data_IF_488334916288
#
_entry.id   IF_488334916288
#
_cell.length_a   1.000
_cell.length_b   1.000
_cell.length_c   1.000
_cell.angle_alpha   90.00
_cell.angle_beta   90.00
_cell.angle_gamma   90.00
#
_symmetry.space_group_name_H-M   'P 1'
#
loop_
_entity.id
_entity.type
_entity.pdbx_description
1 polymer ?
#
# COMPACT_ATOMS: atom_id res chain seq x y z
N UNK A 1 7.01 -25.97 46.62
CA UNK A 1 6.12 -24.39 46.58
C UNK A 1 6.37 -23.25 45.32
N UNK A 2 8.20 -23.09 45.57
CA UNK A 2 9.25 -21.96 44.85
C UNK A 2 8.99 -22.20 42.91
N UNK A 3 8.55 -23.31 42.64
CA UNK A 3 8.36 -23.45 41.04
C UNK A 3 7.19 -22.57 40.53
N UNK A 4 6.17 -23.12 41.42
CA UNK A 4 4.35 -22.52 40.63
C UNK A 4 4.95 -21.44 40.62
N UNK A 5 5.35 -20.19 41.85
CA UNK A 5 5.12 -18.91 41.73
C UNK A 5 6.38 -18.09 40.58
N UNK A 6 7.74 -18.73 40.64
CA UNK A 6 8.26 -18.02 39.32
C UNK A 6 7.99 -18.47 38.11
N UNK A 7 6.97 -19.57 37.82
CA UNK A 7 6.16 -19.50 37.06
C UNK A 7 4.95 -19.02 36.10
N UNK A 8 4.16 -18.32 37.82
CA UNK A 8 3.24 -17.81 37.47
C UNK A 8 3.87 -15.85 36.80
N UNK A 9 5.21 -15.67 37.86
CA UNK A 9 5.26 -14.81 37.31
C UNK A 9 5.90 -14.53 36.48
N UNK A 10 6.78 -15.22 35.70
CA UNK A 10 6.91 -15.71 34.20
C UNK A 10 6.10 -15.66 33.26
N UNK A 11 4.67 -15.68 33.48
CA UNK A 11 3.92 -15.94 32.67
C UNK A 11 3.22 -14.38 32.63
N UNK A 12 3.03 -14.19 33.85
CA UNK A 12 2.34 -12.24 33.82
C UNK A 12 3.23 -11.49 33.13
N UNK A 13 4.64 -11.73 33.07
CA UNK A 13 5.53 -10.60 32.89
C UNK A 13 5.66 -10.86 31.10
N UNK A 14 5.74 -12.36 30.60
CA UNK A 14 5.54 -12.34 29.48
C UNK A 14 4.08 -11.54 28.72
N UNK A 15 3.05 -11.81 29.32
CA UNK A 15 1.82 -11.17 28.84
C UNK A 15 1.75 -9.52 28.80
N UNK A 16 2.72 -9.21 30.23
CA UNK A 16 3.06 -7.51 30.17
C UNK A 16 4.02 -7.16 29.15
N UNK A 17 4.84 -8.01 28.63
CA UNK A 17 5.83 -7.71 27.41
C UNK A 17 4.99 -7.67 26.13
N UNK A 18 4.53 -9.02 25.80
CA UNK A 18 3.04 -8.77 24.30
C UNK A 18 2.51 -7.59 24.08
N UNK A 19 1.69 -7.56 25.40
CA UNK A 19 0.57 -6.34 25.36
C UNK A 19 1.16 -4.85 25.38
N UNK A 20 2.31 -4.64 26.09
CA UNK A 20 3.08 -3.57 25.98
C UNK A 20 4.43 -3.13 24.55
N UNK A 21 4.48 -4.19 24.13
CA UNK A 21 5.47 -3.92 23.01
C UNK A 21 4.83 -3.53 21.76
N UNK A 22 4.03 -3.45 21.42
CA UNK A 22 2.86 -2.79 20.23
C UNK A 22 2.81 -1.59 20.36
N UNK A 23 2.63 -1.44 21.73
CA UNK A 23 1.89 0.02 22.24
C UNK A 23 3.41 1.08 21.98
N UNK A 24 4.61 0.48 22.45
CA UNK A 24 5.97 1.15 23.22
C UNK A 24 6.06 1.48 21.45
N UNK A 25 6.66 0.41 20.35
CA UNK A 25 6.27 0.29 19.00
C UNK A 25 6.04 1.20 18.06
N UNK A 26 4.52 1.83 18.58
CA UNK A 26 3.59 2.15 18.17
C UNK A 26 3.65 3.80 18.01
N UNK A 27 4.40 3.91 19.56
CA UNK A 27 4.84 5.80 19.99
C UNK A 27 5.91 5.91 19.53
N UNK A 28 7.31 5.14 19.41
CA UNK A 28 8.10 5.38 19.12
C UNK A 28 7.89 5.31 17.42
N UNK A 29 7.29 4.95 16.61
CA UNK A 29 7.09 5.00 15.55
C UNK A 29 6.66 6.22 15.39
N UNK A 30 5.41 7.09 16.09
CA UNK A 30 4.97 8.11 15.30
C UNK A 30 6.29 9.32 16.01
N UNK A 31 6.43 9.44 17.19
CA UNK A 31 7.71 10.39 17.56
C UNK A 31 8.36 10.50 16.54
N UNK A 32 9.05 9.27 16.01
CA UNK A 32 10.62 9.16 14.99
C UNK A 32 9.52 10.03 13.68
N UNK A 33 8.65 9.94 13.59
CA UNK A 33 7.60 9.71 12.10
C UNK A 33 8.25 12.04 12.29
N UNK A 34 7.80 12.02 13.72
CA UNK A 34 7.54 13.37 14.08
C UNK A 34 8.64 14.20 13.87
N UNK A 35 9.88 14.04 14.24
CA UNK A 35 11.39 14.03 14.49
C UNK A 35 12.10 14.65 12.59
N UNK A 36 11.02 12.85 12.10
CA UNK A 36 11.87 13.17 10.77
C UNK A 36 11.32 14.40 9.87
N UNK A 37 10.16 14.74 10.13
CA UNK A 37 9.37 15.61 8.98
C UNK A 37 9.57 16.87 9.71
N UNK A 38 9.16 17.23 11.08
CA UNK A 38 9.87 17.96 11.54
C UNK A 38 11.40 19.04 11.37
N UNK A 39 12.16 17.90 11.02
CA UNK A 39 13.80 18.34 10.92
C UNK A 39 13.80 18.49 9.35
N UNK A 40 12.78 18.12 8.57
CA UNK A 40 13.65 18.19 7.11
C UNK A 40 13.04 19.87 6.60
N UNK A 41 12.14 20.54 7.60
CA UNK A 41 11.68 22.07 7.40
C UNK A 41 12.48 23.17 8.68
N UNK A 42 12.55 22.19 9.57
CA UNK A 42 12.95 22.79 11.07
C UNK A 42 14.10 23.46 10.79
N UNK A 43 15.15 23.10 9.93
CA UNK A 43 16.15 23.23 9.72
C UNK A 43 15.96 24.36 8.97
N UNK A 44 15.75 24.56 7.80
CA UNK A 44 15.51 26.11 7.32
C UNK A 44 14.63 27.14 8.14
N UNK A 45 14.00 26.51 8.99
CA UNK A 45 13.74 27.88 9.87
C UNK A 45 14.46 27.76 10.63
N UNK A 46 15.34 26.86 11.28
CA UNK A 46 16.58 26.99 11.81
C UNK A 46 17.55 28.45 11.62
N UNK A 47 18.08 28.18 10.68
CA UNK A 47 18.60 29.13 9.67
C UNK A 47 18.05 30.43 9.99
N UNK A 48 16.76 30.46 9.51
CA UNK A 48 15.82 31.37 9.49
C UNK A 48 16.21 32.52 10.35
N UNK A 49 15.48 32.01 11.43
CA UNK A 49 14.76 32.55 12.82
C UNK A 49 15.94 32.43 14.05
N UNK A 50 16.94 31.71 13.69
CA UNK A 50 17.75 32.24 15.04
C UNK A 50 17.44 30.92 16.18
N UNK A 51 16.65 30.37 15.66
CA UNK A 51 16.16 29.34 17.06
C UNK A 51 15.33 27.94 16.69
N UNK A 52 15.36 26.55 16.91
CA UNK A 52 14.89 25.94 16.47
C UNK A 52 13.55 25.95 17.45
N UNK A 53 12.07 26.12 16.81
CA UNK A 53 10.97 25.88 17.09
C UNK A 53 10.21 24.24 16.69
N UNK A 54 10.28 23.78 18.19
CA UNK A 54 10.05 22.17 17.72
C UNK A 54 8.58 22.23 16.87
N UNK A 55 8.25 21.62 15.98
CA UNK A 55 6.77 21.36 15.65
C UNK A 55 6.46 22.54 14.10
N UNK A 56 7.40 23.84 14.54
CA UNK A 56 7.46 24.03 13.27
C UNK A 56 7.24 23.70 12.05
N UNK A 57 8.14 22.68 11.23
CA UNK A 57 8.66 21.99 10.28
C UNK A 57 7.70 20.99 10.59
N UNK A 58 6.87 20.24 11.03
CA UNK A 58 5.74 19.51 10.81
C UNK A 58 4.52 20.32 10.56
N UNK A 59 4.48 21.39 10.81
CA UNK A 59 3.01 22.19 10.42
C UNK A 59 2.99 22.94 9.21
N UNK A 60 4.42 23.20 9.11
CA UNK A 60 4.99 23.90 7.51
C UNK A 60 4.91 22.74 6.46
N UNK A 61 5.41 21.56 6.73
CA UNK A 61 4.76 20.67 5.92
C UNK A 61 3.61 19.55 5.44
N UNK A 62 2.58 19.90 6.70
CA UNK A 62 1.12 19.50 6.50
C UNK A 62 0.88 20.45 5.45
N UNK A 63 0.91 21.97 5.92
CA UNK A 63 0.33 23.28 4.69
C UNK A 63 0.97 22.64 3.27
N UNK A 64 2.11 22.59 3.45
CA UNK A 64 3.00 22.12 1.94
C UNK A 64 1.65 21.13 1.51
N UNK A 65 1.88 19.75 1.73
CA UNK A 65 1.16 19.16 1.13
C UNK A 65 -0.11 19.60 1.17
N UNK A 66 -0.77 20.21 1.84
CA UNK A 66 -2.64 20.60 1.48
C UNK A 66 -2.52 21.86 0.40
N UNK A 67 -1.36 22.83 -0.05
CA UNK A 67 -1.50 23.55 -0.79
C UNK A 67 -0.97 22.31 -2.41
N UNK A 68 0.26 21.44 -2.32
CA UNK A 68 0.41 20.78 -3.29
C UNK A 68 -1.01 20.11 -3.72
N UNK A 69 -1.74 19.77 -2.62
CA UNK A 69 -3.51 19.19 -3.16
C UNK A 69 -3.98 20.15 -3.73
N UNK A 70 -4.62 20.75 -3.53
CA UNK A 70 -4.89 22.02 -3.69
C UNK A 70 -4.42 22.63 -5.47
N UNK A 71 -2.99 22.66 -5.40
CA UNK A 71 -2.74 22.67 -7.02
C UNK A 71 -3.07 22.02 -7.71
N UNK A 72 -3.26 20.50 -7.24
CA UNK A 72 -2.88 19.56 -8.20
C UNK A 72 -4.63 18.95 -8.68
N UNK A 73 -5.39 19.71 -8.23
CA UNK A 73 -7.09 19.79 -8.56
C UNK A 73 -7.13 21.04 -9.72
N UNK A 74 -6.49 21.67 -9.67
CA UNK A 74 -6.56 22.56 -10.62
C UNK A 74 -5.90 22.50 -12.19
N UNK A 75 -6.60 22.51 -12.76
CA UNK A 75 -5.60 22.34 -14.49
C UNK A 75 -4.59 23.15 -15.21
N UNK A 76 -4.15 24.26 -14.22
CA UNK A 76 -2.79 24.79 -14.49
C UNK A 76 -1.92 24.10 -13.67
N UNK A 77 -2.31 23.72 -12.34
CA UNK A 77 -1.72 23.31 -11.28
C UNK A 77 -1.20 21.89 -11.72
N UNK A 78 -2.08 20.77 -12.64
CA UNK A 78 -1.93 19.30 -13.59
C UNK A 78 -0.59 19.86 -14.37
N UNK A 79 -1.02 20.89 -15.07
CA UNK A 79 0.38 21.19 -16.30
C UNK A 79 1.88 21.25 -15.27
N UNK A 80 1.73 22.23 -14.36
CA UNK A 80 3.08 22.37 -13.72
C UNK A 80 3.25 20.66 -12.87
N UNK A 81 2.64 19.92 -12.48
CA UNK A 81 3.04 18.52 -11.96
C UNK A 81 3.42 17.68 -12.95
N UNK A 82 2.96 17.78 -14.17
CA UNK A 82 3.30 17.20 -15.38
C UNK A 82 4.80 17.58 -16.10
N UNK A 83 4.72 18.60 -15.74
CA UNK A 83 6.00 19.06 -15.73
C UNK A 83 7.37 18.94 -15.43
N UNK A 84 7.49 18.91 -13.46
CA UNK A 84 8.24 18.44 -13.06
C UNK A 84 8.34 16.89 -13.29
N UNK A 85 7.24 16.23 -13.43
CA UNK A 85 7.66 14.53 -13.51
C UNK A 85 8.18 14.48 -14.46
N UNK A 86 8.10 15.03 -16.09
CA UNK A 86 8.88 15.12 -17.13
C UNK A 86 10.62 15.43 -16.69
N UNK A 87 10.44 16.52 -15.81
CA UNK A 87 11.75 16.75 -15.54
C UNK A 87 12.97 15.78 -14.79
N UNK A 88 11.61 15.40 -13.55
CA UNK A 88 12.31 13.87 -12.77
C UNK A 88 12.75 12.89 -13.49
N UNK A 89 12.14 12.83 -14.15
CA UNK A 89 12.22 11.62 -15.64
C UNK A 89 13.38 11.27 -16.54
N UNK A 90 13.61 12.73 -16.72
CA UNK A 90 15.10 12.90 -17.82
C UNK A 90 16.08 12.59 -17.07
N UNK A 91 16.18 12.71 -15.84
CA UNK A 91 17.66 12.73 -14.90
C UNK A 91 18.09 10.98 -14.52
N UNK A 92 19.01 10.85 -15.66
CA UNK A 92 19.23 9.32 -15.52
C UNK A 92 18.97 8.22 -14.47
N UNK A 93 19.41 8.60 -13.34
CA UNK A 93 19.81 8.30 -12.06
C UNK A 93 18.01 7.96 -11.37
N UNK A 94 17.54 8.94 -11.23
CA UNK A 94 16.46 9.30 -10.05
C UNK A 94 14.54 8.85 -11.26
N UNK A 95 15.01 8.44 -12.65
CA UNK A 95 14.45 8.16 -13.57
C UNK A 95 13.63 6.71 -13.10
N UNK A 96 14.45 5.48 -12.68
CA UNK A 96 14.30 4.36 -12.10
C UNK A 96 13.88 4.51 -10.73
N UNK A 97 14.03 5.35 -9.97
CA UNK A 97 13.83 5.18 -8.84
C UNK A 97 12.19 6.11 -8.66
N UNK A 98 12.02 7.55 -9.34
CA UNK A 98 11.37 8.02 -9.14
C UNK A 98 9.90 7.53 -9.71
N UNK A 99 10.13 6.39 -11.13
CA UNK A 99 9.55 5.54 -11.50
C UNK A 99 8.44 4.97 -10.92
N UNK A 100 9.62 4.11 -10.43
CA UNK A 100 9.17 2.58 -9.15
C UNK A 100 8.53 3.23 -7.86
N UNK A 101 8.77 4.35 -7.44
CA UNK A 101 7.71 5.34 -6.68
C UNK A 101 6.50 5.20 -6.88
N UNK A 102 6.36 6.09 -8.16
CA UNK A 102 5.25 6.55 -8.56
C UNK A 102 4.54 5.37 -9.10
N UNK A 103 4.80 4.49 -9.37
CA UNK A 103 4.48 3.36 -9.85
C UNK A 103 3.47 2.60 -8.53
N UNK A 104 4.41 2.38 -7.49
CA UNK A 104 3.48 2.10 -6.96
C UNK A 104 2.53 2.80 -5.92
N UNK A 105 2.77 4.20 -5.52
CA UNK A 105 1.93 5.01 -5.03
C UNK A 105 0.45 5.14 -5.53
N UNK A 106 0.53 5.00 -7.14
CA UNK A 106 -0.27 4.89 -8.32
C UNK A 106 -1.42 3.85 -8.17
N UNK A 107 -0.69 2.47 -7.69
CA UNK A 107 -1.20 1.41 -7.59
C UNK A 107 -2.01 1.33 -6.40
N UNK A 108 -1.69 2.06 -5.06
CA UNK A 108 -2.77 1.95 -4.15
C UNK A 108 -3.79 3.43 -4.19
N UNK A 109 -3.41 4.43 -4.96
CA UNK A 109 -4.43 5.44 -5.42
C UNK A 109 -5.95 4.94 -5.65
N UNK A 110 -6.73 5.73 -4.61
CA UNK A 110 -7.85 5.43 -5.22
C UNK A 110 -8.60 5.83 -6.57
N UNK A 111 -7.95 6.92 -6.78
CA UNK A 111 -8.47 7.44 -8.49
C UNK A 111 -7.35 7.28 -9.49
N UNK A 112 -6.39 6.45 -9.05
CA UNK A 112 -5.61 5.59 -10.56
C UNK A 112 -6.05 4.91 -11.48
N UNK A 113 -6.68 5.07 -12.57
CA UNK A 113 -7.04 4.03 -13.50
C UNK A 113 -6.00 2.53 -13.58
N UNK A 114 -5.05 2.60 -12.74
CA UNK A 114 -3.71 1.49 -12.49
C UNK A 114 -3.78 0.57 -11.38
N UNK A 115 -5.09 1.20 -10.49
CA UNK A 115 -4.55 0.85 -9.14
C UNK A 115 -5.28 -0.73 -9.25
N UNK A 116 -5.13 -1.72 -8.05
CA UNK A 116 -5.85 -2.56 -7.98
C UNK A 116 -7.12 -2.30 -8.03
N UNK A 117 -7.78 -3.28 -8.59
CA UNK A 117 -9.36 -2.49 -8.54
C UNK A 117 -9.74 -3.50 -7.64
N UNK A 118 -10.17 -4.54 -7.79
CA UNK A 118 -10.48 -5.55 -6.68
C UNK A 118 -9.58 -7.04 -6.16
N UNK A 119 -10.30 -7.38 -4.87
CA UNK A 119 -9.98 -8.26 -4.16
C UNK A 119 -10.28 -9.59 -4.73
N UNK A 120 -9.94 -10.67 -5.24
CA UNK A 120 -10.87 -11.70 -6.35
C UNK A 120 -10.11 -12.97 -5.68
N UNK A 121 -10.42 -14.34 -6.27
CA UNK A 121 -9.65 -15.59 -5.69
C UNK A 121 -9.94 -16.11 -7.66
N UNK A 122 -9.30 -16.96 -7.28
CA UNK A 122 -8.74 -17.74 -8.82
C UNK A 122 -8.81 -18.58 -8.24
N UNK A 123 -9.03 -20.36 -9.68
CA UNK A 123 -8.60 -21.19 -9.48
C UNK A 123 -7.09 -21.47 -10.18
N UNK A 124 -6.37 -21.78 -9.31
CA UNK A 124 -4.56 -21.69 -9.53
C UNK A 124 -4.07 -22.32 -8.42
N UNK A 125 -2.89 -23.06 -9.33
CA UNK A 125 -2.25 -23.20 -10.04
C UNK A 125 -2.93 -24.32 -11.11
N UNK A 126 -4.10 -25.13 -10.14
CA UNK A 126 -4.40 -26.59 -10.88
C UNK A 126 -5.84 -26.57 -10.67
N UNK A 127 -6.58 -27.35 -11.36
CA UNK A 127 -8.15 -27.13 -11.04
C UNK A 127 -7.88 -27.63 -9.24
N UNK A 128 -9.38 -27.32 -9.07
CA UNK A 128 -9.75 -27.47 -7.31
C UNK A 128 -8.66 -27.03 -5.90
N UNK A 129 -7.68 -26.00 -6.75
CA UNK A 129 -6.74 -25.25 -5.78
C UNK A 129 -7.18 -23.65 -6.34
N UNK A 130 -7.50 -23.05 -5.16
CA UNK A 130 -8.11 -21.85 -5.40
C UNK A 130 -6.73 -20.83 -4.38
N UNK A 131 -6.39 -19.70 -5.10
CA UNK A 131 -5.54 -18.62 -4.48
C UNK A 131 -6.31 -17.30 -4.53
N UNK A 132 -5.89 -16.51 -3.69
CA UNK A 132 -5.84 -15.20 -3.69
C UNK A 132 -5.45 -14.24 -4.23
N UNK A 133 -6.09 -13.39 -4.81
CA UNK A 133 -5.25 -12.58 -6.06
C UNK A 133 -5.77 -10.94 -5.89
N UNK A 134 -5.25 -9.99 -6.49
CA UNK A 134 -5.51 -8.77 -6.66
C UNK A 134 -5.73 -8.45 -7.86
N UNK A 135 -7.41 -8.45 -8.56
CA UNK A 135 -7.23 -7.41 -10.19
C UNK A 135 -6.66 -6.40 -10.30
N UNK A 136 -5.78 -6.41 -11.09
CA UNK A 136 -4.63 -5.41 -11.20
C UNK A 136 -5.25 -4.29 -13.11
N UNK A 137 -5.93 -5.03 -13.79
CA UNK A 137 -5.94 -4.81 -15.34
C UNK A 137 -7.05 -5.58 -15.84
N UNK A 138 -8.09 -5.29 -16.69
CA UNK A 138 -9.00 -5.95 -17.92
C UNK A 138 -8.13 -5.49 -19.36
N UNK A 139 -7.22 -6.49 -19.87
CA UNK A 139 -7.28 -6.39 -21.32
C UNK A 139 -7.69 -7.03 -21.97
N UNK A 140 -7.59 -6.79 -23.52
CA UNK A 140 -8.13 -7.50 -24.37
C UNK A 140 -7.02 -8.06 -25.74
N UNK A 141 -6.78 -9.14 -26.07
CA UNK A 141 -5.65 -9.62 -26.98
C UNK A 141 -7.36 -9.97 -28.56
N UNK A 142 -6.66 -8.53 -29.49
CA UNK A 142 -6.67 -8.69 -30.73
C UNK A 142 -5.99 -9.55 -31.12
N UNK A 143 -6.80 -10.70 -31.68
CA UNK A 143 -6.18 -11.79 -32.71
C UNK A 143 -6.22 -11.04 -34.52
N UNK A 144 -5.32 -11.32 -35.30
CA UNK A 144 -5.19 -10.90 -36.57
C UNK A 144 -6.33 -10.98 -37.56
N UNK A 145 -7.46 -12.07 -37.01
CA UNK A 145 -9.00 -12.02 -37.66
C UNK A 145 -10.46 -11.65 -36.90
N UNK A 146 -10.37 -10.34 -36.79
CA UNK A 146 -11.03 -9.56 -35.39
C UNK A 146 -11.83 -10.79 -34.24
N UNK A 147 -11.28 -11.49 -34.09
CA UNK A 147 -11.57 -12.52 -32.90
C UNK A 147 -10.73 -11.55 -31.81
N UNK A 148 -11.46 -10.73 -30.22
CA UNK A 148 -11.37 -10.15 -29.61
C UNK A 148 -10.87 -11.20 -28.26
N UNK A 149 -10.29 -11.68 -27.52
CA UNK A 149 -9.93 -12.42 -26.49
C UNK A 149 -9.37 -11.37 -25.34
N UNK A 150 -10.83 -11.08 -24.44
CA UNK A 150 -11.01 -10.06 -23.40
C UNK A 150 -10.36 -11.35 -21.87
N UNK A 151 -9.52 -10.56 -21.31
CA UNK A 151 -8.81 -11.22 -19.86
C UNK A 151 -8.83 -10.31 -18.94
N UNK A 152 -8.84 -10.52 -17.57
CA UNK A 152 -8.30 -10.25 -16.47
C UNK A 152 -7.21 -10.57 -15.93
N UNK A 153 -6.11 -9.56 -15.85
CA UNK A 153 -5.23 -9.92 -15.18
C UNK A 153 -5.09 -9.89 -13.99
N UNK A 154 -4.64 -10.81 -12.95
CA UNK A 154 -4.38 -11.02 -11.81
C UNK A 154 -3.29 -11.30 -11.07
N UNK A 155 -2.90 -10.55 -10.19
CA UNK A 155 -1.53 -10.54 -9.28
C UNK A 155 -2.23 -11.15 -8.11
N UNK A 156 -1.30 -12.70 -8.78
CA UNK A 156 -1.42 -13.37 -7.06
C UNK A 156 -0.03 -13.51 -6.54
N UNK A 157 0.19 -12.58 -5.46
CA UNK A 157 1.02 -12.24 -4.20
C UNK A 157 1.69 -13.42 -3.34
N UNK A 158 2.09 -13.58 -3.38
CA UNK A 158 3.53 -14.55 -2.13
C UNK A 158 2.80 -14.24 -0.77
N UNK A 159 3.06 -14.17 0.31
CA UNK A 159 3.05 -13.70 1.40
C UNK A 159 3.44 -12.26 1.54
N UNK A 160 5.18 -12.52 0.61
CA UNK A 160 5.29 -11.50 0.53
C UNK A 160 4.54 -10.14 -0.47
N UNK A 161 4.23 -9.33 -0.43
CA UNK A 161 2.95 -8.71 -1.15
C UNK A 161 3.71 -7.96 -2.37
N UNK A 162 4.86 -7.95 -2.58
CA UNK A 162 5.24 -7.45 -3.91
C UNK A 162 6.11 -9.26 -4.65
N UNK A 163 6.00 -10.27 -4.25
CA UNK A 163 6.70 -11.15 -4.54
C UNK A 163 5.58 -12.21 -5.16
N UNK A 164 5.20 -12.29 -6.45
CA UNK A 164 4.06 -13.63 -6.88
C UNK A 164 4.11 -13.23 -8.46
N UNK A 165 2.71 -13.62 -8.96
CA UNK A 165 2.86 -14.04 -10.41
C UNK A 165 1.74 -13.35 -10.93
N UNK A 166 2.13 -13.13 -11.91
CA UNK A 166 0.31 -12.43 -12.95
C UNK A 166 -0.04 -12.92 -13.71
N UNK A 167 -1.32 -13.44 -13.59
CA UNK A 167 -1.91 -14.70 -14.30
C UNK A 167 -3.10 -13.96 -15.00
N UNK A 168 -3.44 -14.49 -16.22
CA UNK A 168 -4.68 -13.60 -17.16
C UNK A 168 -5.41 -15.41 -17.40
N UNK A 169 -6.47 -14.73 -16.66
CA UNK A 169 -8.06 -15.48 -16.41
C UNK A 169 -8.97 -14.82 -17.05
N UNK A 170 -10.23 -15.84 -17.86
CA UNK A 170 -11.19 -15.48 -18.35
C UNK A 170 -12.22 -14.69 -17.28
N UNK A 171 -13.14 -14.16 -17.74
CA UNK A 171 -13.85 -13.57 -17.36
C UNK A 171 -15.20 -14.39 -16.11
N UNK A 172 -14.52 -15.69 -16.27
CA UNK A 172 -15.69 -16.31 -16.13
C UNK A 172 -15.14 -17.26 -14.94
N UNK A 173 -13.26 -16.85 -14.95
CA UNK A 173 -12.93 -17.49 -14.14
C UNK A 173 -12.27 -17.19 -12.93
N UNK A 174 -12.97 -15.99 -12.43
CA UNK A 174 -12.57 -15.19 -11.71
C UNK A 174 -13.76 -14.96 -10.70
N UNK A 175 -13.35 -14.88 -9.27
CA UNK A 175 -14.63 -15.06 -8.45
C UNK A 175 -14.45 -13.21 -7.83
N UNK A 176 -15.08 -13.14 -7.81
CA UNK A 176 -15.07 -11.11 -7.15
C UNK A 176 -15.58 -11.08 -5.79
N UNK A 177 -14.90 -10.99 -4.62
CA UNK A 177 -15.15 -11.04 -3.36
C UNK A 177 -15.54 -9.36 -3.18
N UNK A 178 -16.41 -9.52 -2.06
CA UNK A 178 -16.62 -7.92 -1.45
C UNK A 178 -15.96 -7.77 -0.45
N UNK A 179 -14.67 -8.22 -0.31
CA UNK A 179 -13.36 -7.44 0.33
C UNK A 179 -12.86 -6.08 0.15
N UNK A 180 -12.46 -5.52 0.57
CA UNK A 180 -11.66 -4.22 0.44
C UNK A 180 -10.12 -4.49 0.07
N UNK A 181 -9.40 -4.02 -0.30
CA UNK A 181 -8.04 -4.40 -0.71
C UNK A 181 -7.28 -3.97 0.14
N UNK A 182 -7.54 -3.61 1.49
CA UNK A 182 -6.72 -3.64 2.63
C UNK A 182 -7.24 -4.65 3.70
N UNK A 183 -8.65 -5.33 3.15
CA UNK A 183 -8.64 -6.77 3.93
C UNK A 183 -8.09 -7.68 3.35
N UNK A 184 -8.20 -7.84 2.53
CA UNK A 184 -7.16 -9.03 1.61
C UNK A 184 -5.57 -9.13 1.40
N UNK A 185 -5.09 -8.02 2.10
CA UNK A 185 -3.94 -7.37 1.99
C UNK A 185 -3.64 -8.26 3.39
N UNK A 186 -4.17 -8.03 4.68
CA UNK A 186 -4.34 -8.29 5.98
C UNK A 186 -4.41 -10.42 5.79
N UNK A 187 -5.31 -10.71 5.32
CA UNK A 187 -5.50 -12.20 4.79
C UNK A 187 -4.32 -12.62 4.53
N UNK A 188 -3.35 -12.18 2.98
CA UNK A 188 -1.95 -12.41 2.53
C UNK A 188 -0.97 -12.53 3.44
N UNK A 189 -0.98 -11.26 4.31
CA UNK A 189 0.38 -10.83 5.13
C UNK A 189 0.21 -11.79 6.34
N UNK A 190 -1.32 -11.97 6.78
CA UNK A 190 -1.19 -13.07 7.88
C UNK A 190 -1.19 -14.22 7.53
N UNK A 191 -0.84 -15.07 6.63
CA UNK A 191 -1.09 -16.48 5.77
C UNK A 191 -2.03 -17.04 5.76
N UNK A 192 -3.30 -16.35 5.73
CA UNK A 192 -4.35 -16.82 5.41
C UNK A 192 -5.12 -16.50 7.27
N UNK A 193 -4.59 -16.40 8.60
CA UNK A 193 -5.31 -16.11 9.55
C UNK A 193 -6.29 -15.26 9.58
N UNK A 194 -6.30 -14.67 8.81
CA UNK A 194 -7.48 -13.58 8.37
C UNK A 194 -8.48 -13.67 7.56
N UNK A 195 -8.49 -14.82 7.38
CA UNK A 195 -9.24 -15.20 6.21
C UNK A 195 -10.79 -15.22 6.72
N UNK A 196 -11.99 -14.67 6.47
CA UNK A 196 -13.42 -14.57 6.86
C UNK A 196 -14.10 -16.38 6.64
N UNK A 197 -14.74 -16.75 7.69
CA UNK A 197 -15.19 -17.92 7.49
C UNK A 197 -16.22 -18.28 5.88
N UNK A 198 -16.88 -17.09 5.85
CA UNK A 198 -17.62 -16.60 4.64
C UNK A 198 -17.50 -15.86 3.17
N UNK A 199 -17.20 -16.02 2.28
CA UNK A 199 -16.62 -14.82 0.81
C UNK A 199 -18.00 -14.57 0.48
N UNK A 200 -18.81 -13.50 0.53
CA UNK A 200 -20.15 -12.61 -0.18
C UNK A 200 -19.46 -12.56 -1.45
N UNK A 201 -19.92 -12.82 -2.41
CA UNK A 201 -20.01 -12.75 -3.76
C UNK A 201 -20.40 -11.15 -4.09
N UNK A 202 -19.73 -10.41 -5.23
CA UNK A 202 -19.40 -8.90 -5.46
C UNK A 202 -20.41 -8.73 -6.90
N UNK A 203 -22.38 -8.06 -5.79
CA UNK A 203 -23.27 -8.25 -7.40
C UNK A 203 -22.41 -6.83 -7.74
N UNK A 204 -22.17 -7.11 -9.21
CA UNK A 204 -21.48 -6.36 -10.38
C UNK A 204 -21.97 -4.87 -10.25
#
# INVERSE_FOLDING_TARGET
MGKSIRATFKRKFIAGLFVSVPVIITILAIVWFFKVVDGLLGQFYAELLGRHISGLGFISAVVLIFIIGIISTNVFGRRILIFVERILLNIPVLRGVYAAIKQLVDAFSPESKTSFKKFVIVEYPRPGTYSFGFLTKECCLRAAKDAEACFKAVYIPTNHLYLGEIVLFKENEVFNTNLTIQEGIKIILSGGIATPDYFKESSG
#
